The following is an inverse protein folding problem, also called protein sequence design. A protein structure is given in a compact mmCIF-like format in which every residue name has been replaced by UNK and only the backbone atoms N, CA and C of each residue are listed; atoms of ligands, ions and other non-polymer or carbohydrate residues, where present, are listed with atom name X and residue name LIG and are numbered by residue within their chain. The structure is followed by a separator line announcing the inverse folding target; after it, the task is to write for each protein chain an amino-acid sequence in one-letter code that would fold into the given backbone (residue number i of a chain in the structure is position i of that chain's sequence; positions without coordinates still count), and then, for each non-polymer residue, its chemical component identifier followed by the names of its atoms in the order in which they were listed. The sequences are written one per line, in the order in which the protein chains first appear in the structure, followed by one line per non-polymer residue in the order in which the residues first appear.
data_IF_681285391125
#
_entry.id   IF_681285391125
#
_cell.length_a   1.000
_cell.length_b   1.000
_cell.length_c   1.000
_cell.angle_alpha   90.00
_cell.angle_beta   90.00
_cell.angle_gamma   90.00
#
_symmetry.space_group_name_H-M   'P 1'
#
loop_
_entity.id
_entity.type
_entity.pdbx_description
1 polymer ?
#
# COMPACT_ATOMS: atom_id res chain seq x y z
N UNK A 1 -23.29 -12.62 -0.18
CA UNK A 1 -24.69 -13.14 -0.74
C UNK A 1 -24.87 -12.81 -2.23
N UNK A 2 -26.48 -13.18 -2.79
CA UNK A 2 -26.44 -12.62 -4.25
C UNK A 2 -28.03 -12.06 -4.12
N UNK A 3 -27.85 -11.29 -4.86
CA UNK A 3 -29.51 -9.97 -5.35
C UNK A 3 -29.14 -10.29 -6.53
N UNK A 4 -30.66 -10.19 -6.78
CA UNK A 4 -31.47 -10.24 -8.30
C UNK A 4 -31.85 -9.12 -8.53
N UNK A 5 -31.17 -8.10 -9.24
CA UNK A 5 -32.28 -6.99 -9.48
C UNK A 5 -33.07 -7.33 -10.64
N UNK A 6 -34.44 -7.05 -10.17
CA UNK A 6 -35.47 -7.27 -11.70
C UNK A 6 -35.87 -6.02 -12.26
N UNK A 7 -35.68 -6.34 -13.55
CA UNK A 7 -36.40 -4.96 -14.51
C UNK A 7 -37.41 -4.22 -13.90
N UNK A 8 -37.17 -2.73 -14.58
CA UNK A 8 -37.87 -1.47 -13.73
C UNK A 8 -39.57 -2.31 -14.48
N UNK A 9 -40.50 -2.43 -12.99
CA UNK A 9 -42.04 -2.51 -14.02
C UNK A 9 -42.32 -4.21 -13.42
N UNK A 10 -41.59 -5.17 -13.37
CA UNK A 10 -41.10 -5.99 -12.86
C UNK A 10 -42.32 -6.83 -11.24
N UNK A 11 -42.14 -5.59 -10.50
CA UNK A 11 -42.71 -5.72 -9.30
C UNK A 11 -44.59 -5.60 -9.79
N UNK A 12 -45.17 -6.60 -10.06
CA UNK A 12 -46.54 -6.81 -10.25
C UNK A 12 -47.11 -7.92 -9.46
N UNK A 13 -48.26 -7.20 -8.89
CA UNK A 13 -49.14 -7.88 -8.03
C UNK A 13 -49.42 -9.58 -8.62
N UNK A 14 -49.07 -10.47 -7.54
CA UNK A 14 -49.80 -11.99 -8.13
C UNK A 14 -49.66 -12.69 -9.03
N UNK A 15 -48.95 -13.93 -9.03
CA UNK A 15 -48.34 -15.06 -9.83
C UNK A 15 -47.09 -14.77 -9.93
N UNK A 16 -46.23 -15.57 -9.55
CA UNK A 16 -44.99 -15.95 -9.34
C UNK A 16 -45.05 -16.44 -10.88
N UNK A 17 -44.51 -15.49 -11.98
CA UNK A 17 -43.86 -16.11 -13.10
C UNK A 17 -42.21 -16.11 -12.83
N UNK A 18 -41.50 -17.21 -13.26
CA UNK A 18 -40.54 -18.00 -13.24
C UNK A 18 -39.37 -16.38 -14.68
N UNK A 19 -40.31 -16.73 -15.26
CA UNK A 19 -40.03 -16.23 -16.78
C UNK A 19 -39.22 -14.96 -16.21
N UNK A 20 -39.99 -14.26 -15.22
CA UNK A 20 -39.35 -12.35 -14.90
C UNK A 20 -38.00 -12.40 -13.79
N UNK A 21 -38.01 -13.76 -13.12
CA UNK A 21 -36.65 -14.02 -12.56
C UNK A 21 -35.84 -14.47 -13.27
N UNK A 22 -35.49 -14.59 -14.49
CA UNK A 22 -34.55 -15.09 -15.40
C UNK A 22 -34.02 -14.13 -16.11
N UNK A 23 -35.07 -12.65 -16.26
CA UNK A 23 -34.85 -11.77 -16.70
C UNK A 23 -33.83 -10.64 -15.89
N UNK A 24 -33.90 -10.81 -14.23
CA UNK A 24 -32.89 -10.25 -13.46
C UNK A 24 -31.65 -10.30 -13.89
N UNK A 25 -31.02 -8.76 -13.13
CA UNK A 25 -29.72 -9.32 -13.08
C UNK A 25 -29.11 -9.86 -11.63
N UNK A 26 -27.88 -10.63 -12.08
CA UNK A 26 -27.63 -11.42 -10.72
C UNK A 26 -26.38 -10.36 -10.45
N UNK A 27 -26.45 -9.76 -8.89
CA UNK A 27 -25.20 -9.60 -8.68
C UNK A 27 -24.66 -10.27 -7.06
N UNK A 28 -23.28 -10.03 -6.63
CA UNK A 28 -22.87 -9.82 -5.55
C UNK A 28 -23.25 -8.95 -4.97
N UNK A 29 -23.80 -9.65 -3.44
CA UNK A 29 -23.83 -8.29 -2.47
C UNK A 29 -23.47 -8.60 -0.98
N UNK A 30 -22.71 -7.60 -0.31
CA UNK A 30 -21.97 -8.30 0.99
C UNK A 30 -21.04 -6.18 0.87
N UNK A 31 -20.78 -6.33 2.31
CA UNK A 31 -20.42 -4.95 2.41
C UNK A 31 -18.61 -5.02 2.04
N UNK A 32 -18.03 -5.61 3.00
CA UNK A 32 -16.83 -6.12 2.31
C UNK A 32 -16.53 -6.06 1.07
N UNK A 33 -17.32 -7.02 0.18
CA UNK A 33 -17.24 -6.97 -1.40
C UNK A 33 -17.17 -5.83 -1.43
N UNK A 34 -18.73 -5.01 -1.27
CA UNK A 34 -18.46 -3.55 -2.19
C UNK A 34 -17.55 -2.48 -1.77
N UNK A 35 -17.01 -2.90 -0.45
CA UNK A 35 -15.84 -2.03 -0.05
C UNK A 35 -14.83 -2.41 -0.95
N UNK A 36 -14.09 -3.05 -1.02
CA UNK A 36 -13.43 -3.45 -1.80
C UNK A 36 -13.58 -3.56 -2.89
N UNK A 37 -14.57 -3.71 -3.98
CA UNK A 37 -14.83 -3.57 -5.25
C UNK A 37 -14.60 -1.46 -5.41
N UNK A 38 -15.19 -1.17 -4.38
CA UNK A 38 -15.29 0.40 -4.29
C UNK A 38 -14.01 0.67 -4.47
N UNK A 39 -12.54 0.39 -3.11
CA UNK A 39 -11.52 0.27 -3.37
C UNK A 39 -10.73 0.21 -4.44
N UNK A 40 -10.76 -0.56 -5.09
CA UNK A 40 -10.33 -1.33 -6.79
C UNK A 40 -10.87 -0.59 -7.77
N UNK A 41 -11.95 0.57 -7.48
CA UNK A 41 -12.69 1.49 -9.12
C UNK A 41 -11.44 2.62 -8.99
N UNK A 42 -10.71 2.80 -8.13
CA UNK A 42 -9.49 3.86 -8.39
C UNK A 42 -8.24 3.87 -9.37
N UNK A 43 -7.87 4.08 -10.30
CA UNK A 43 -6.79 3.77 -11.21
C UNK A 43 -5.34 4.10 -10.47
N UNK A 44 -5.53 4.63 -9.46
CA UNK A 44 -4.18 5.35 -8.86
C UNK A 44 -4.31 3.86 -7.54
N UNK A 45 -4.96 3.65 -7.41
CA UNK A 45 -4.88 2.31 -6.12
C UNK A 45 -4.84 1.27 -6.96
N UNK A 46 -5.49 0.67 -8.02
CA UNK A 46 -5.03 -0.41 -9.25
C UNK A 46 -3.85 -0.41 -9.02
N UNK A 47 -2.86 0.58 -9.45
CA UNK A 47 -1.80 1.27 -10.11
C UNK A 47 -0.78 0.88 -8.73
N UNK A 48 -1.13 1.34 -7.97
CA UNK A 48 -0.01 1.15 -6.48
C UNK A 48 -0.27 -0.20 -6.34
N UNK A 49 -1.53 -1.28 -5.74
CA UNK A 49 -1.15 -2.91 -5.52
C UNK A 49 -0.28 -3.62 -6.82
N UNK A 50 -0.51 -2.98 -7.55
CA UNK A 50 0.01 -3.63 -9.03
C UNK A 50 2.09 -3.42 -8.50
N UNK A 51 2.45 -2.20 -9.07
CA UNK A 51 3.73 -2.14 -8.22
C UNK A 51 4.10 -3.18 -6.94
N UNK A 52 3.21 -2.86 -5.75
CA UNK A 52 3.85 -3.13 -4.68
C UNK A 52 3.38 -5.14 -5.00
N UNK A 53 2.66 -5.61 -5.80
CA UNK A 53 2.48 -7.13 -6.69
C UNK A 53 3.90 -7.50 -6.97
N UNK A 54 4.70 -6.32 -7.61
CA UNK A 54 5.91 -6.76 -8.31
C UNK A 54 6.95 -6.14 -7.72
N UNK A 55 7.21 -4.91 -6.68
CA UNK A 55 7.92 -5.36 -5.72
C UNK A 55 8.06 -6.10 -5.27
N UNK A 56 6.93 -6.83 -4.30
CA UNK A 56 7.22 -7.72 -2.98
C UNK A 56 6.57 -9.68 -3.46
N UNK A 57 6.79 -9.92 -4.59
CA UNK A 57 6.02 -10.80 -5.11
C UNK A 57 6.03 -12.22 -3.90
N UNK A 58 6.93 -12.11 -3.41
CA UNK A 58 7.48 -13.55 -2.24
C UNK A 58 6.96 -13.37 -1.03
N UNK A 59 6.15 -11.99 -0.39
CA UNK A 59 5.63 -11.64 0.60
C UNK A 59 4.50 -11.05 0.87
N UNK A 60 3.69 -11.05 2.15
CA UNK A 60 2.21 -10.74 2.19
C UNK A 60 1.85 -9.01 1.80
N UNK A 61 2.87 -8.52 1.46
CA UNK A 61 1.93 -7.09 0.07
C UNK A 61 2.24 -7.64 -1.07
N UNK A 62 2.79 -8.60 -1.16
CA UNK A 62 2.49 -8.76 -3.07
C UNK A 62 0.64 -8.82 -3.12
N UNK A 63 -0.20 -8.56 -1.86
CA UNK A 63 -1.60 -9.34 -1.80
C UNK A 63 -2.23 -7.93 -1.23
N UNK A 64 -3.19 -7.15 -1.83
CA UNK A 64 -4.30 -6.32 -1.29
C UNK A 64 -5.02 -6.69 0.59
N UNK A 65 -4.54 -6.16 1.46
CA UNK A 65 -4.96 -6.22 2.46
C UNK A 65 -6.69 -6.38 3.14
N UNK A 66 -7.31 -5.40 2.53
CA UNK A 66 -9.11 -5.82 2.22
C UNK A 66 -9.33 -6.94 1.89
N UNK A 67 -8.75 -7.75 0.89
CA UNK A 67 -9.45 -8.99 0.12
C UNK A 67 -9.37 -8.52 -1.20
N UNK A 68 -9.33 -9.43 -2.23
CA UNK A 68 -9.78 -9.19 -3.57
C UNK A 68 -11.28 -10.07 -3.81
N UNK A 69 -11.83 -8.83 -4.17
CA UNK A 69 -13.15 -9.06 -4.53
C UNK A 69 -13.61 -10.35 -5.46
N UNK A 70 -12.42 -10.73 -6.07
CA UNK A 70 -13.33 -12.14 -7.31
C UNK A 70 -12.55 -13.34 -6.30
N UNK A 71 -12.12 -13.23 -4.85
CA UNK A 71 -11.48 -14.60 -4.22
C UNK A 71 -12.91 -14.32 -3.28
N UNK A 72 -13.19 -13.17 -2.45
CA UNK A 72 -14.27 -13.23 -1.31
C UNK A 72 -15.38 -14.11 -1.62
N UNK A 73 -16.23 -14.05 -2.57
CA UNK A 73 -16.97 -14.88 -2.77
C UNK A 73 -17.08 -16.25 -2.60
N UNK A 74 -15.80 -16.86 -2.98
CA UNK A 74 -15.32 -18.35 -2.72
C UNK A 74 -14.98 -18.71 -1.24
N UNK A 75 -14.73 -17.70 -0.33
CA UNK A 75 -14.55 -17.67 1.37
C UNK A 75 -15.72 -18.70 1.97
N UNK A 76 -15.27 -19.94 2.73
CA UNK A 76 -15.84 -20.31 3.54
C UNK A 76 -16.29 -20.09 5.12
N UNK A 77 -17.15 -19.89 5.76
CA UNK A 77 -17.23 -19.90 7.43
C UNK A 77 -16.31 -20.70 8.03
N UNK A 78 -15.78 -21.50 7.51
CA UNK A 78 -14.95 -22.25 8.15
C UNK A 78 -13.62 -21.78 8.44
N UNK A 79 -12.88 -21.11 7.20
CA UNK A 79 -12.08 -20.65 6.97
C UNK A 79 -12.06 -19.15 7.44
N UNK A 80 -13.13 -18.53 7.86
CA UNK A 80 -12.85 -17.28 7.99
C UNK A 80 -12.79 -17.54 9.44
N UNK A 81 -13.87 -18.43 10.35
CA UNK A 81 -13.21 -18.70 12.00
C UNK A 81 -11.95 -19.36 11.96
N UNK A 82 -11.40 -20.07 11.09
CA UNK A 82 -9.79 -20.74 10.90
C UNK A 82 -8.84 -19.54 11.08
N UNK A 83 -8.96 -18.60 10.15
CA UNK A 83 -8.30 -17.20 9.76
C UNK A 83 -8.74 -16.38 11.22
N UNK A 84 -9.45 -16.29 11.63
CA UNK A 84 -9.91 -15.48 13.10
C UNK A 84 -8.97 -16.03 14.27
N UNK A 85 -9.37 -17.12 14.24
CA UNK A 85 -8.73 -17.70 15.26
C UNK A 85 -7.31 -18.47 15.57
N UNK A 86 -6.22 -17.97 14.13
CA UNK A 86 -5.06 -17.75 14.51
C UNK A 86 -4.80 -16.65 14.68
N UNK A 87 -5.18 -15.45 14.01
CA UNK A 87 -4.41 -14.27 13.99
C UNK A 87 -4.94 -13.53 15.00
N UNK A 88 -6.12 -12.86 15.31
CA UNK A 88 -6.70 -12.36 16.59
C UNK A 88 -6.67 -13.05 17.69
N UNK A 89 -5.39 -12.35 18.84
CA UNK A 89 -4.81 -12.85 19.97
C UNK A 89 -4.30 -12.03 20.67
N UNK A 90 -4.08 -12.05 21.80
CA UNK A 90 -3.36 -10.79 22.28
C UNK A 90 -1.58 -11.32 22.48
N UNK A 91 -1.50 -12.30 21.80
CA UNK A 91 -0.31 -12.83 21.86
C UNK A 91 0.85 -12.26 20.23
N UNK A 92 -0.36 -11.34 19.29
CA UNK A 92 -0.12 -11.26 18.20
C UNK A 92 -1.05 -10.27 17.89
N UNK A 93 -0.56 -9.07 19.13
CA UNK A 93 -1.03 -7.45 18.87
C UNK A 93 -0.16 -6.50 19.07
N UNK A 94 -0.04 -5.55 19.26
CA UNK A 94 0.37 -4.08 19.33
C UNK A 94 -0.66 -3.47 20.29
N UNK A 95 -0.57 -2.77 20.92
CA UNK A 95 -1.49 -2.25 22.01
C UNK A 95 -0.80 -0.62 22.43
N UNK A 96 -1.40 0.64 21.55
CA UNK A 96 -1.23 1.64 21.61
C UNK A 96 -2.50 2.26 22.19
N UNK A 97 -1.74 3.02 23.55
CA UNK A 97 -2.81 3.95 24.41
C UNK A 97 -1.79 5.53 24.38
N UNK A 98 -3.25 6.58 23.92
CA UNK A 98 -3.02 7.86 23.86
C UNK A 98 -3.68 8.74 24.49
N UNK A 99 -3.74 9.61 25.41
CA UNK A 99 -4.43 10.48 25.89
C UNK A 99 -4.33 10.99 27.40
N UNK A 100 -5.21 11.55 28.21
CA UNK A 100 -4.94 11.44 29.45
C UNK A 100 -5.97 10.72 30.07
N UNK A 101 -5.10 9.24 30.78
CA UNK A 101 -5.40 7.99 30.95
C UNK A 101 -4.82 7.83 32.19
N UNK A 102 -5.64 7.05 33.18
CA UNK A 102 -4.49 6.32 34.09
C UNK A 102 -3.76 5.07 33.89
N UNK A 103 -2.41 5.07 33.27
CA UNK A 103 -1.64 4.11 32.67
C UNK A 103 -1.97 2.42 33.74
N UNK A 104 -1.55 3.28 35.12
CA UNK A 104 -1.49 1.61 35.89
C UNK A 104 -2.94 0.83 35.65
N UNK A 105 -4.29 1.85 35.98
CA UNK A 105 -5.41 1.17 36.00
C UNK A 105 -5.64 0.56 34.11
N UNK A 106 -5.24 1.20 32.95
CA UNK A 106 -5.46 0.95 31.83
C UNK A 106 -4.71 -0.80 31.82
N UNK A 107 -3.47 -0.54 32.54
CA UNK A 107 -3.01 -1.79 32.31
C UNK A 107 -2.75 -2.80 33.06
N UNK A 108 -3.83 -2.75 34.41
CA UNK A 108 -4.27 -3.51 35.04
C UNK A 108 -5.63 -4.65 34.05
N UNK A 109 -6.49 -3.39 33.37
CA UNK A 109 -7.43 -3.89 32.96
C UNK A 109 -7.04 -4.70 31.77
N UNK A 110 -6.03 -4.13 30.99
CA UNK A 110 -5.90 -5.37 29.85
C UNK A 110 -4.93 -6.67 30.26
N UNK A 111 -4.38 -6.15 31.32
CA UNK A 111 -4.22 -8.13 32.24
C UNK A 111 -4.76 -8.83 32.61
N UNK A 112 -5.87 -8.25 33.26
CA UNK A 112 -7.09 -8.97 33.94
C UNK A 112 -7.68 -9.27 33.10
N UNK A 113 -8.31 -8.76 31.86
CA UNK A 113 -9.54 -9.33 31.15
C UNK A 113 -8.91 -9.96 29.58
N UNK A 114 -7.54 -9.43 29.46
CA UNK A 114 -6.98 -10.24 27.71
C UNK A 114 -5.94 -11.12 28.15
N UNK A 115 -5.39 -10.39 28.61
CA UNK A 115 -3.45 -10.79 28.90
C UNK A 115 -3.20 -11.75 29.47
N UNK A 116 -4.40 -12.20 31.13
CA UNK A 116 -3.84 -13.25 31.78
C UNK A 116 -4.87 -14.79 31.35
N UNK A 117 -5.92 -14.01 30.45
CA UNK A 117 -6.64 -14.74 29.61
C UNK A 117 -6.57 -15.52 28.52
N UNK A 118 -5.26 -16.05 28.36
CA UNK A 118 -5.00 -16.14 26.89
C UNK A 118 -5.71 -16.99 26.38
N UNK A 119 -6.08 -17.19 24.95
CA UNK A 119 -6.44 -17.37 23.89
C UNK A 119 -6.33 -19.26 24.15
N UNK A 120 -6.76 -20.17 23.35
CA UNK A 120 -6.31 -20.97 23.44
C UNK A 120 -5.22 -21.00 22.16
N UNK A 121 -5.61 -20.08 21.04
CA UNK A 121 -4.72 -20.33 20.32
C UNK A 121 -3.20 -19.71 21.14
N UNK A 122 -3.48 -18.34 21.80
CA UNK A 122 -2.01 -17.83 22.56
C UNK A 122 -1.21 -19.65 23.14
N UNK A 123 -2.31 -20.09 23.65
CA UNK A 123 -1.84 -21.87 25.06
C UNK A 123 -0.96 -22.28 23.84
N UNK A 124 -1.54 -22.57 22.39
CA UNK A 124 -0.98 -23.23 21.29
C UNK A 124 0.32 -22.92 21.10
N UNK A 125 0.45 -21.18 21.12
CA UNK A 125 1.65 -20.87 20.36
C UNK A 125 2.73 -20.92 21.28
N UNK A 126 2.05 -20.58 22.68
CA UNK A 126 3.25 -20.94 23.78
C UNK A 126 3.71 -22.42 23.91
N UNK A 127 3.09 -23.00 23.56
CA UNK A 127 2.93 -25.20 24.02
C UNK A 127 4.14 -25.24 22.47
N UNK A 128 3.92 -24.76 21.00
CA UNK A 128 4.47 -24.94 20.02
C UNK A 128 6.08 -24.61 20.23
N UNK A 129 6.16 -23.14 20.86
CA UNK A 129 7.33 -22.57 21.10
C UNK A 129 8.29 -23.51 22.06
N UNK A 130 7.35 -23.87 23.29
CA UNK A 130 8.14 -24.16 24.09
C UNK A 130 8.42 -25.81 23.83
N UNK A 131 7.80 -26.92 22.80
CA UNK A 131 8.28 -27.90 22.29
C UNK A 131 9.23 -27.85 21.39
N UNK A 132 10.06 -26.57 20.91
CA UNK A 132 10.37 -25.86 19.75
C UNK A 132 10.67 -26.37 18.38
N UNK A 133 9.10 -26.20 18.08
CA UNK A 133 8.40 -26.13 16.82
C UNK A 133 8.77 -24.46 16.29
N UNK A 134 8.44 -24.89 14.82
CA UNK A 134 8.73 -23.17 14.18
C UNK A 134 7.33 -22.54 14.25
N UNK A 135 7.53 -21.39 14.90
CA UNK A 135 5.82 -20.91 14.92
C UNK A 135 5.55 -20.22 13.82
N UNK A 136 6.46 -19.85 12.79
CA UNK A 136 6.17 -19.37 11.42
C UNK A 136 5.18 -20.86 10.80
N UNK A 137 5.18 -22.10 11.40
CA UNK A 137 4.39 -23.00 10.54
C UNK A 137 2.95 -22.74 11.28
N UNK A 138 2.77 -22.26 12.26
CA UNK A 138 1.30 -22.32 12.57
C UNK A 138 0.60 -20.73 12.54
N UNK A 139 1.39 -20.29 12.06
CA UNK A 139 1.10 -19.04 11.87
C UNK A 139 1.92 -17.98 10.91
N UNK A 140 2.32 -18.46 9.31
CA UNK A 140 3.19 -17.91 8.28
C UNK A 140 3.40 -16.48 8.81
N UNK A 141 4.54 -16.35 9.07
CA UNK A 141 4.92 -14.55 9.47
C UNK A 141 5.02 -13.55 8.18
N UNK A 142 3.94 -13.03 8.11
CA UNK A 142 4.29 -11.61 6.75
C UNK A 142 5.29 -11.15 6.70
N UNK A 143 5.99 -10.76 7.72
CA UNK A 143 7.05 -9.72 7.80
C UNK A 143 8.88 -10.45 7.15
N UNK A 144 8.60 -11.15 6.16
CA UNK A 144 9.58 -11.35 5.18
C UNK A 144 10.15 -9.85 4.56
N UNK A 145 11.66 -10.44 4.50
CA UNK A 145 12.17 -8.98 3.39
C UNK A 145 12.61 -9.89 1.97
N UNK A 146 11.81 -8.92 1.33
CA UNK A 146 12.09 -9.39 -0.01
C UNK A 146 13.04 -9.33 -0.23
N UNK A 147 13.94 -10.29 -0.89
CA UNK A 147 14.90 -10.08 -1.87
C UNK A 147 14.96 -9.47 -3.17
N UNK A 148 16.22 -8.43 -3.81
CA UNK A 148 15.90 -7.46 -4.66
C UNK A 148 15.08 -8.25 -6.05
N UNK A 149 14.23 -7.72 -6.52
CA UNK A 149 13.41 -7.91 -7.80
C UNK A 149 13.55 -6.83 -8.62
N UNK A 150 13.78 -7.11 -9.74
CA UNK A 150 13.86 -5.91 -10.96
C UNK A 150 12.29 -7.03 -11.75
N UNK A 151 11.49 -6.01 -11.85
CA UNK A 151 10.14 -5.71 -12.71
C UNK A 151 10.46 -4.85 -14.15
N UNK A 152 11.34 -5.32 -15.09
CA UNK A 152 11.25 -4.49 -16.21
C UNK A 152 10.59 -3.72 -16.66
N UNK A 153 8.99 -4.73 -16.82
CA UNK A 153 7.98 -4.07 -17.29
C UNK A 153 6.67 -4.73 -17.14
N UNK A 154 5.38 -4.56 -16.49
CA UNK A 154 3.66 -5.23 -16.30
C UNK A 154 2.79 -4.57 -17.04
N UNK A 155 1.96 -5.13 -17.45
CA UNK A 155 0.86 -4.39 -18.19
C UNK A 155 -0.16 -4.65 -16.93
N UNK A 156 -1.10 -4.11 -16.53
CA UNK A 156 -2.48 -4.03 -15.63
C UNK A 156 -3.76 -3.41 -16.55
N UNK A 157 -4.88 -4.32 -16.47
CA UNK A 157 -5.64 -4.09 -17.75
C UNK A 157 -6.89 -3.26 -16.42
N UNK A 158 -7.58 -2.13 -16.54
CA UNK A 158 -8.40 -1.46 -16.28
C UNK A 158 -9.67 -0.70 -16.95
N UNK A 159 -10.66 -1.42 -16.94
CA UNK A 159 -12.02 -0.61 -17.36
C UNK A 159 -12.25 0.51 -16.58
N UNK A 160 -11.81 1.35 -17.45
CA UNK A 160 -11.90 2.86 -17.09
C UNK A 160 -11.51 3.74 -18.67
N UNK A 161 -11.82 5.18 -18.18
CA UNK A 161 -11.44 6.03 -19.45
C UNK A 161 -10.50 6.35 -19.73
N UNK A 162 -9.98 6.70 -20.63
CA UNK A 162 -8.70 6.75 -21.61
C UNK A 162 -7.81 7.85 -20.52
N UNK A 163 -8.22 9.03 -19.89
CA UNK A 163 -7.70 9.47 -19.24
C UNK A 163 -7.18 9.14 -18.12
N UNK A 164 -7.27 8.10 -18.16
CA UNK A 164 -6.64 7.48 -16.57
C UNK A 164 -5.91 6.31 -17.01
N UNK A 165 -5.33 6.64 -17.78
CA UNK A 165 -3.90 5.40 -18.48
C UNK A 165 -2.59 6.57 -17.27
N UNK A 166 -2.39 4.90 -16.90
CA UNK A 166 -1.28 5.53 -15.72
C UNK A 166 -0.17 4.52 -15.97
N UNK A 167 0.92 5.28 -15.65
CA UNK A 167 2.66 4.62 -15.70
C UNK A 167 2.84 5.02 -13.83
N UNK A 168 3.42 3.50 -13.53
CA UNK A 168 3.89 3.59 -12.15
C UNK A 168 5.38 3.27 -12.27
N UNK A 169 6.40 3.94 -11.43
CA UNK A 169 7.86 3.20 -11.32
C UNK A 169 7.83 3.17 -9.90
N UNK A 170 8.14 2.36 -9.22
CA UNK A 170 8.36 1.64 -7.82
C UNK A 170 9.63 1.38 -7.50
N UNK A 171 10.33 2.17 -6.22
CA UNK A 171 12.03 1.87 -6.01
C UNK A 171 11.85 1.48 -4.03
N UNK A 172 12.39 0.55 -4.26
CA UNK A 172 12.59 -0.23 -2.84
C UNK A 172 13.54 1.08 -1.94
N UNK A 173 13.68 1.67 -0.74
CA UNK A 173 14.68 2.09 -0.31
C UNK A 173 15.39 1.74 0.45
N UNK A 174 14.82 0.65 1.04
CA UNK A 174 15.77 -0.10 1.98
C UNK A 174 15.08 -0.83 3.13
N UNK A 175 15.32 -0.83 4.37
CA UNK A 175 14.90 -1.24 5.61
C UNK A 175 14.31 0.25 6.36
N UNK A 176 13.05 -0.08 6.84
CA UNK A 176 12.29 0.65 7.85
C UNK A 176 12.95 1.08 9.00
N UNK A 177 13.76 0.40 9.29
CA UNK A 177 14.67 0.56 10.45
C UNK A 177 16.12 1.66 10.54
N UNK A 178 16.08 2.04 9.00
CA UNK A 178 16.72 2.84 8.51
C UNK A 178 16.63 4.52 8.28
N UNK A 179 16.02 5.26 9.85
CA UNK A 179 15.18 5.91 9.60
C UNK A 179 15.57 6.96 9.28
N UNK A 180 17.31 7.36 9.06
CA UNK A 180 17.96 8.57 7.99
C UNK A 180 17.96 8.53 6.91
N UNK A 181 18.05 7.20 6.57
CA UNK A 181 18.05 7.23 5.00
C UNK A 181 16.60 6.72 4.63
N UNK A 182 15.69 6.34 5.02
CA UNK A 182 13.76 6.68 4.83
C UNK A 182 13.51 8.28 4.92
N UNK A 183 13.88 8.79 5.94
CA UNK A 183 13.59 10.32 5.66
C UNK A 183 14.15 11.23 5.12
N UNK A 184 15.55 10.46 4.97
CA UNK A 184 16.34 11.23 3.64
C UNK A 184 16.14 10.83 2.02
N UNK A 185 15.38 9.73 2.13
CA UNK A 185 14.87 9.36 0.68
C UNK A 185 13.45 9.95 0.28
N UNK A 186 12.73 10.36 1.18
CA UNK A 186 11.23 11.35 1.35
C UNK A 186 11.64 12.80 0.87
N UNK A 187 12.35 13.15 1.97
CA UNK A 187 13.48 14.75 1.59
C UNK A 187 13.66 14.65 -0.11
N UNK A 188 14.43 14.02 -0.12
CA UNK A 188 15.16 13.84 -1.75
C UNK A 188 13.88 14.10 -2.78
N UNK A 189 12.85 12.97 -2.53
CA UNK A 189 12.09 12.54 -3.73
C UNK A 189 11.28 13.85 -3.81
N UNK A 190 11.14 14.46 -2.81
CA UNK A 190 10.06 16.06 -2.24
C UNK A 190 11.13 17.28 -3.14
N UNK A 191 12.34 16.84 -2.99
CA UNK A 191 12.81 18.17 -3.54
C UNK A 191 12.89 17.89 -5.19
N UNK A 192 12.76 16.44 -5.77
CA UNK A 192 12.91 16.16 -6.88
C UNK A 192 11.71 16.25 -7.72
N UNK A 193 10.18 16.05 -7.01
CA UNK A 193 9.64 15.85 -7.72
C UNK A 193 8.03 16.69 -7.34
N UNK A 194 8.66 17.03 -6.08
CA UNK A 194 7.08 17.46 -5.30
C UNK A 194 6.64 18.70 -5.44
N UNK A 195 7.09 19.72 -6.66
CA UNK A 195 6.73 20.47 -7.41
C UNK A 195 6.75 20.83 -8.93
N UNK A 196 5.86 21.61 -9.32
CA UNK A 196 6.10 21.97 -10.94
C UNK A 196 8.03 22.36 -11.41
N UNK A 197 8.25 23.06 -10.15
CA UNK A 197 9.48 23.72 -10.38
C UNK A 197 10.52 22.49 -10.09
N UNK A 198 10.95 21.37 -9.20
CA UNK A 198 11.14 20.17 -9.10
C UNK A 198 11.97 19.72 -10.41
N UNK A 199 13.29 19.80 -10.43
CA UNK A 199 14.12 19.49 -11.74
C UNK A 199 13.45 18.37 -12.26
N UNK A 200 13.30 16.71 -11.43
CA UNK A 200 12.92 15.52 -12.25
C UNK A 200 11.41 16.22 -12.88
N UNK A 201 10.79 16.09 -11.96
CA UNK A 201 9.59 16.43 -12.63
C UNK A 201 9.18 17.28 -13.58
N UNK A 202 10.23 18.55 -14.01
CA UNK A 202 10.02 19.48 -15.01
C UNK A 202 11.01 19.05 -16.10
N UNK A 203 11.69 17.66 -16.23
CA UNK A 203 12.26 17.15 -17.30
C UNK A 203 11.22 16.00 -17.77
N UNK A 204 10.41 14.98 -16.59
CA UNK A 204 9.59 14.65 -17.47
C UNK A 204 7.88 15.22 -17.91
N UNK A 205 7.91 16.06 -17.69
CA UNK A 205 6.69 17.28 -18.02
C UNK A 205 7.56 17.80 -19.52
N UNK A 206 8.63 18.01 -19.54
CA UNK A 206 9.00 18.73 -20.87
C UNK A 206 9.13 17.46 -21.84
N UNK A 207 8.99 16.28 -21.82
CA UNK A 207 9.29 15.07 -22.31
C UNK A 207 7.85 14.77 -23.32
N UNK A 208 6.44 15.45 -22.60
CA UNK A 208 5.52 15.32 -22.86
C UNK A 208 4.86 13.84 -22.82
N UNK A 209 5.20 13.26 -21.80
CA UNK A 209 5.02 11.49 -21.53
C UNK A 209 3.46 11.26 -20.91
N UNK A 210 2.77 12.43 -20.39
CA UNK A 210 1.68 12.45 -19.76
C UNK A 210 1.23 13.79 -19.08
N UNK A 211 0.36 14.04 -18.36
CA UNK A 211 -0.68 15.14 -18.26
C UNK A 211 0.05 15.64 -16.86
N UNK A 212 0.78 14.71 -15.81
CA UNK A 212 1.31 15.57 -14.74
C UNK A 212 2.47 13.90 -14.04
N UNK A 213 2.88 14.00 -13.37
CA UNK A 213 3.66 13.22 -12.27
C UNK A 213 3.52 13.48 -10.78
N UNK A 214 3.20 12.71 -9.97
CA UNK A 214 3.05 12.49 -8.66
C UNK A 214 3.75 11.66 -8.01
N UNK A 215 4.67 11.61 -6.95
CA UNK A 215 5.20 10.70 -6.39
C UNK A 215 5.11 10.87 -4.57
N UNK A 216 5.02 9.81 -3.57
CA UNK A 216 5.19 9.51 -2.72
C UNK A 216 5.69 8.38 -2.20
N UNK A 217 6.19 8.55 -0.89
CA UNK A 217 7.27 7.30 -0.21
C UNK A 217 6.54 6.40 0.98
N UNK A 218 5.79 5.51 0.54
CA UNK A 218 5.00 4.43 1.27
C UNK A 218 6.48 3.91 2.40
N UNK A 219 5.82 4.89 3.32
CA UNK A 219 7.04 4.38 4.47
C UNK A 219 6.94 3.60 5.80
N UNK A 220 5.62 2.91 5.47
CA UNK A 220 4.90 1.88 6.46
C UNK A 220 5.11 0.58 6.39
N UNK A 221 6.34 0.38 5.40
CA UNK A 221 6.27 -1.18 4.96
C UNK A 221 7.95 -1.67 5.85
N UNK A 222 7.99 -2.71 6.09
CA UNK A 222 8.95 -3.48 6.62
C UNK A 222 10.46 -3.08 5.62
N UNK A 223 9.65 -2.85 4.11
CA UNK A 223 10.94 -2.39 3.52
C UNK A 223 10.14 -1.17 2.36
N UNK A 224 10.44 0.14 2.48
CA UNK A 224 9.73 1.11 2.20
C UNK A 224 10.21 1.55 0.69
N UNK A 225 9.24 2.19 0.08
CA UNK A 225 9.26 1.87 -1.81
C UNK A 225 8.77 3.66 -1.47
N UNK A 226 9.61 4.42 -3.01
CA UNK A 226 9.35 5.97 -4.03
C UNK A 226 8.09 5.05 -4.73
N UNK A 227 6.74 5.26 -5.14
CA UNK A 227 6.00 5.58 -6.28
C UNK A 227 6.10 6.63 -6.96
N UNK A 228 6.73 6.61 -7.88
CA UNK A 228 6.89 7.58 -9.19
C UNK A 228 4.88 7.40 -9.95
N UNK A 229 4.44 8.33 -10.06
CA UNK A 229 3.41 8.35 -11.35
C UNK A 229 2.84 8.84 -12.23
N UNK A 230 3.01 8.49 -13.14
CA UNK A 230 2.69 9.56 -14.33
C UNK A 230 1.30 9.75 -14.77
N UNK A 231 0.44 10.40 -14.43
CA UNK A 231 -0.95 10.65 -14.73
C UNK A 231 -1.00 10.82 -16.59
N UNK A 232 -2.36 10.53 -16.58
CA UNK A 232 -2.99 10.72 -18.15
C UNK A 232 -1.48 10.21 -19.31
N UNK A 233 -1.08 8.95 -19.27
CA UNK A 233 0.06 8.91 -19.72
C UNK A 233 -0.07 8.06 -21.25
N UNK A 234 0.66 8.55 -22.17
CA UNK A 234 0.02 8.23 -22.92
C UNK A 234 0.84 6.93 -23.57
N UNK A 235 0.15 6.25 -24.83
CA UNK A 235 0.32 4.72 -25.02
C UNK A 235 1.67 4.35 -24.93
N UNK A 236 2.43 3.06 -24.54
CA UNK A 236 3.22 2.60 -24.67
C UNK A 236 5.27 3.43 -24.15
N UNK A 237 4.63 4.62 -23.16
CA UNK A 237 5.73 5.60 -22.49
C UNK A 237 6.32 4.94 -21.66
N UNK A 238 5.89 4.02 -20.86
CA UNK A 238 6.91 3.49 -19.33
C UNK A 238 8.20 3.46 -19.92
N UNK A 239 8.66 2.61 -20.77
CA UNK A 239 9.95 2.31 -20.91
C UNK A 239 10.70 4.39 -20.83
N UNK A 240 10.32 4.79 -21.91
CA UNK A 240 10.61 6.28 -22.02
C UNK A 240 10.76 7.33 -20.84
N UNK A 241 9.88 7.02 -19.69
CA UNK A 241 9.41 7.59 -18.92
C UNK A 241 10.58 7.28 -17.57
N UNK A 242 10.70 6.07 -17.41
CA UNK A 242 12.01 5.11 -16.82
C UNK A 242 13.44 5.66 -17.47
N UNK A 243 13.22 5.84 -18.62
CA UNK A 243 14.84 6.55 -18.90
C UNK A 243 15.17 7.99 -18.76
N UNK A 244 13.90 9.29 -18.97
CA UNK A 244 13.65 10.35 -18.52
C UNK A 244 14.52 10.43 -17.36
N UNK A 245 13.34 9.87 -16.53
CA UNK A 245 13.84 9.73 -15.15
C UNK A 245 15.03 9.70 -14.49
N UNK A 246 15.57 8.29 -15.02
CA UNK A 246 17.43 8.31 -14.49
C UNK A 246 18.21 9.15 -15.15
N UNK A 247 17.54 9.73 -16.59
CA UNK A 247 18.75 10.59 -17.03
C UNK A 247 18.72 11.86 -16.13
N UNK A 248 17.40 12.51 -16.09
CA UNK A 248 17.80 13.76 -15.07
C UNK A 248 18.25 13.09 -13.61
N UNK A 249 18.39 12.25 -13.16
CA UNK A 249 18.78 11.84 -11.72
C UNK A 249 20.43 11.46 -12.32
N UNK A 250 20.86 11.24 -12.80
CA UNK A 250 21.84 10.78 -13.40
C UNK A 250 22.79 12.46 -13.66
N UNK A 251 21.86 13.37 -14.17
CA UNK A 251 22.51 14.69 -14.34
C UNK A 251 22.51 15.32 -12.76
N UNK A 252 21.29 15.29 -11.86
CA UNK A 252 21.45 16.20 -10.81
C UNK A 252 22.80 15.17 -9.45
N UNK A 253 23.46 13.84 -9.91
CA UNK A 253 24.24 12.67 -9.10
C UNK A 253 25.36 13.73 -9.85
N UNK A 254 25.75 14.42 -11.16
CA UNK A 254 26.84 14.69 -11.70
C UNK A 254 27.29 16.23 -11.35
N UNK A 255 26.04 17.01 -10.90
CA UNK A 255 26.09 18.17 -10.92
C UNK A 255 25.95 19.23 -9.82
N UNK A 256 24.96 18.46 -8.95
CA UNK A 256 24.72 18.69 -7.52
C UNK A 256 22.68 18.44 -7.30
N UNK A 257 22.29 18.19 -6.40
CA UNK A 257 20.94 18.78 -6.12
C UNK A 257 20.67 19.72 -5.36
N UNK A 258 19.84 20.62 -6.02
CA UNK A 258 19.34 21.95 -5.27
C UNK A 258 19.97 22.07 -3.59
N UNK A 259 20.26 22.12 -3.44
CA UNK A 259 20.63 22.62 -2.17
C UNK A 259 19.70 23.48 -1.60
N UNK A 260 19.21 24.59 -1.75
CA UNK A 260 18.16 24.98 -0.91
C UNK A 260 16.74 24.45 -0.95
N UNK A 261 16.78 24.01 -1.58
CA UNK A 261 15.68 22.82 -1.60
C UNK A 261 15.60 22.03 -1.02
N UNK A 262 16.63 20.89 -0.52
CA UNK A 262 16.75 20.23 0.24
C UNK A 262 16.80 20.82 1.87
N UNK A 263 17.19 22.04 2.04
CA UNK A 263 16.99 22.76 3.05
C UNK A 263 15.23 23.17 3.72
N UNK A 264 14.92 24.05 2.33
CA UNK A 264 13.25 24.34 2.80
C UNK A 264 12.66 23.01 2.57
N UNK A 265 12.71 21.90 2.55
CA UNK A 265 12.09 20.81 2.73
C UNK A 265 11.80 19.99 4.44
N UNK A 266 13.83 20.53 4.59
CA UNK A 266 14.29 19.72 5.91
C UNK A 266 13.48 20.52 6.67
N UNK A 267 13.80 21.56 6.90
CA UNK A 267 12.84 22.89 7.81
C UNK A 267 11.55 22.53 7.80
N UNK A 268 10.89 22.53 6.53
CA UNK A 268 9.45 22.18 6.76
C UNK A 268 8.44 21.21 7.35
N UNK A 269 9.35 20.14 6.50
CA UNK A 269 8.65 18.35 7.64
C UNK A 269 9.14 18.77 9.08
N UNK A 270 10.02 18.63 9.74
CA UNK A 270 10.38 19.37 10.93
C UNK A 270 9.75 20.39 11.50
N UNK A 271 9.18 21.30 11.08
CA UNK A 271 8.13 22.10 11.45
C UNK A 271 7.08 21.70 12.13
N UNK A 272 6.63 20.95 10.76
CA UNK A 272 4.97 20.04 10.77
C UNK A 272 5.43 19.16 11.81
N UNK A 273 6.12 17.96 12.18
CA UNK A 273 6.26 17.42 12.92
C UNK A 273 6.35 18.11 14.34
N UNK A 274 6.79 19.07 14.62
CA UNK A 274 6.74 19.91 15.77
C UNK A 274 5.68 20.69 16.25
N UNK A 275 4.96 20.77 15.46
CA UNK A 275 3.63 21.65 15.12
C UNK A 275 2.33 20.25 15.55
N UNK A 276 2.98 19.33 15.53
CA UNK A 276 1.97 17.94 15.43
C UNK A 276 0.83 18.14 14.28
N UNK A 277 1.16 18.74 12.77
CA UNK A 277 -0.02 19.19 12.01
C UNK A 277 0.20 17.22 11.15
N UNK A 278 -0.74 16.06 11.95
CA UNK A 278 -0.46 15.84 11.13
C UNK A 278 -1.72 15.23 9.88
N UNK A 279 -2.53 16.11 9.85
CA UNK A 279 -3.73 15.65 9.09
C UNK A 279 -4.42 14.91 9.73
N UNK A 280 -4.11 14.03 10.96
CA UNK A 280 -5.04 13.54 11.46
C UNK A 280 -5.05 13.25 13.14
N UNK A 281 -5.96 12.49 14.00
CA UNK A 281 -5.79 12.89 15.07
C UNK A 281 -4.31 12.31 15.70
N UNK A 282 -4.04 13.02 16.88
CA UNK A 282 -2.46 12.90 17.02
C UNK A 282 -1.89 11.77 17.81
N UNK A 283 -2.91 11.12 18.64
CA UNK A 283 -2.54 9.23 18.78
C UNK A 283 -2.66 8.39 17.96
N UNK A 284 -3.14 8.45 16.90
CA UNK A 284 -3.28 7.35 15.63
C UNK A 284 -2.14 7.78 14.73
N UNK A 285 -1.62 9.54 14.71
CA UNK A 285 -0.12 9.68 14.18
C UNK A 285 0.67 8.92 14.86
N UNK A 286 0.92 9.00 15.92
CA UNK A 286 1.86 8.75 16.87
C UNK A 286 2.11 7.27 16.99
N UNK A 287 0.86 6.75 16.78
CA UNK A 287 0.61 5.24 17.11
C UNK A 287 1.27 4.35 15.71
N UNK A 288 0.62 5.11 14.30
CA UNK A 288 1.32 4.86 13.43
C UNK A 288 3.24 4.48 13.23
N UNK A 289 3.47 5.62 13.44
CA UNK A 289 4.97 6.17 13.46
C UNK A 289 5.61 4.97 14.52
N UNK A 290 5.08 4.89 15.81
CA UNK A 290 5.65 4.02 16.32
C UNK A 290 5.26 2.63 15.51
N UNK A 291 4.39 2.52 15.09
CA UNK A 291 4.18 0.88 14.59
C UNK A 291 5.09 0.48 13.25
N UNK A 292 5.43 1.48 12.81
CA UNK A 292 6.32 1.47 11.45
C UNK A 292 7.70 1.25 11.65
N UNK A 293 8.16 0.91 12.91
CA UNK A 293 9.34 0.66 13.18
C UNK A 293 9.17 -0.69 14.15
N UNK A 294 8.05 -0.47 15.10
CA UNK A 294 7.81 -1.64 16.25
C UNK A 294 7.20 -3.00 15.27
N UNK A 295 6.55 -2.87 14.76
CA UNK A 295 5.95 -4.24 14.21
C UNK A 295 7.61 -5.04 13.40
N UNK A 296 8.56 -4.55 13.38
CA UNK A 296 9.72 -5.35 12.97
C UNK A 296 10.91 -5.47 13.61
N UNK A 297 10.36 -4.89 14.82
CA UNK A 297 11.89 -4.82 15.60
C UNK A 297 11.44 -4.56 17.15
N UNK A 298 11.36 -5.09 18.09
CA UNK A 298 10.75 -4.74 19.33
C UNK A 298 11.41 -3.69 19.83
N UNK A 299 12.86 -3.59 19.93
CA UNK A 299 13.60 -2.47 20.71
C UNK A 299 13.08 -1.16 19.48
N UNK A 300 12.86 -1.61 18.52
CA UNK A 300 12.46 0.17 18.04
C UNK A 300 11.31 0.56 18.07
N UNK A 301 10.57 0.23 19.09
CA UNK A 301 9.09 0.52 19.96
C UNK A 301 8.83 2.21 19.50
N UNK A 302 10.20 3.50 19.91
CA UNK A 302 9.90 4.19 20.26
C UNK A 302 11.41 5.52 18.64
N UNK A 303 11.92 4.20 18.14
CA UNK A 303 12.49 4.66 17.12
C UNK A 303 12.14 5.69 16.16
N UNK A 304 10.62 5.43 15.69
CA UNK A 304 10.34 6.52 14.45
C UNK A 304 10.01 7.72 15.33
N UNK A 305 9.68 7.95 16.37
CA UNK A 305 9.61 9.21 17.06
C UNK A 305 10.71 9.99 17.80
N UNK A 306 12.07 9.28 17.51
CA UNK A 306 12.63 10.14 17.87
C UNK A 306 13.76 10.92 16.46
N UNK A 307 12.77 11.84 15.62
CA UNK A 307 13.05 12.72 14.53
C UNK A 307 14.08 13.52 14.70
N UNK A 308 14.21 13.91 15.76
CA UNK A 308 15.12 15.48 15.99
C UNK A 308 16.68 15.54 15.72
N UNK A 309 17.31 14.38 15.98
CA UNK A 309 18.47 13.68 15.81
C UNK A 309 18.93 13.61 14.46
N UNK A 310 18.11 12.90 13.77
CA UNK A 310 17.89 12.64 12.07
C UNK A 310 17.80 14.04 11.27
N UNK A 311 17.46 14.31 11.65
CA UNK A 311 17.32 16.02 10.49
C UNK A 311 18.05 16.93 11.64
N UNK A 312 19.09 16.64 12.54
CA UNK A 312 20.14 17.37 12.87
C UNK A 312 21.39 16.85 11.90
N UNK A 313 21.03 15.56 12.04
CA UNK A 313 22.30 14.66 11.37
C UNK A 313 21.84 15.09 9.48
N UNK A 314 20.79 15.39 9.00
CA UNK A 314 20.98 15.81 8.04
C UNK A 314 21.19 17.09 7.09
N UNK A 315 20.67 17.90 8.20
CA UNK A 315 21.34 18.96 7.84
C UNK A 315 23.01 19.78 8.01
N UNK A 316 23.31 18.66 8.19
CA UNK A 316 25.14 18.74 8.51
C UNK A 316 25.68 17.99 6.99
N UNK A 317 24.69 17.36 6.65
CA UNK A 317 24.87 16.03 5.27
C UNK A 317 24.20 17.45 3.93
N UNK A 318 24.12 18.20 4.39
CA UNK A 318 23.77 18.99 3.07
C UNK A 318 24.76 19.85 2.54
N UNK A 319 26.49 19.96 3.10
CA UNK A 319 27.39 20.49 2.96
C UNK A 319 28.21 19.05 2.20
N UNK A 320 28.14 17.99 1.96
CA UNK A 320 28.53 16.73 1.06
C UNK A 320 27.90 16.70 0.04
N UNK A 321 27.99 15.49 0.16
CA UNK A 321 27.52 14.45 -1.33
C UNK A 321 26.80 13.38 -1.20
N UNK A 322 26.22 13.80 0.00
CA UNK A 322 25.19 12.50 0.58
C UNK A 322 23.86 12.62 -0.22
N UNK A 323 23.43 13.30 -0.54
CA UNK A 323 21.82 13.58 -1.31
C UNK A 323 22.40 13.11 -2.85
N UNK A 324 23.85 13.26 -3.24
CA UNK A 324 23.78 12.87 -4.70
C UNK A 324 24.39 11.31 -4.76
N UNK A 325 24.90 10.98 -3.70
CA UNK A 325 25.38 9.27 -3.37
C UNK A 325 24.18 8.50 -3.25
N UNK A 326 22.77 8.54 -2.24
CA UNK A 326 22.06 8.46 -1.97
C UNK A 326 21.03 8.21 -2.95
N UNK A 327 20.55 9.22 -3.75
CA UNK A 327 20.29 9.27 -5.50
C UNK A 327 20.93 8.69 -5.99
N UNK A 328 22.18 8.53 -6.35
CA UNK A 328 22.59 7.02 -7.38
C UNK A 328 22.73 5.65 -7.14
N UNK A 329 22.67 5.65 -5.62
CA UNK A 329 22.30 4.49 -4.66
C UNK A 329 20.91 3.81 -5.24
N UNK A 330 19.68 5.16 -4.91
CA UNK A 330 18.25 4.63 -4.88
C UNK A 330 17.77 4.59 -6.34
N UNK A 331 18.24 5.05 -7.49
CA UNK A 331 17.59 4.93 -8.79
C UNK A 331 18.66 4.67 -9.42
N UNK A 332 20.14 5.02 -9.26
CA UNK A 332 20.58 4.42 -10.74
C UNK A 332 21.49 2.91 -10.50
N UNK A 333 21.71 2.89 -9.24
CA UNK A 333 22.28 1.24 -9.07
C UNK A 333 21.23 0.75 -8.36
N UNK A 334 19.60 0.39 -7.98
CA UNK A 334 18.74 0.03 -7.21
C UNK A 334 18.55 -1.32 -8.32
N UNK A 335 18.83 -2.17 -7.88
CA UNK A 335 18.15 -3.84 -8.52
C UNK A 335 16.41 -4.14 -8.07
N UNK A 336 16.07 -3.71 -6.95
CA UNK A 336 14.83 -3.54 -6.32
C UNK A 336 13.58 -2.59 -6.73
N UNK A 337 13.14 -2.77 -8.28
CA UNK A 337 12.33 -1.78 -8.98
C UNK A 337 11.73 -2.17 -9.74
N UNK A 338 10.29 -1.99 -10.19
CA UNK A 338 9.13 -2.11 -10.55
C UNK A 338 8.38 -0.92 -11.32
N UNK A 339 8.71 -1.11 -12.62
CA UNK A 339 8.13 -0.47 -13.78
C UNK A 339 6.30 -1.18 -14.19
N UNK A 340 5.15 -0.67 -14.27
CA UNK A 340 3.64 -1.04 -14.72
C UNK A 340 2.77 0.60 -15.39
N UNK A 341 2.24 -0.60 -16.14
CA UNK A 341 1.69 0.47 -16.81
C UNK A 341 0.35 -0.04 -16.51
N UNK A 342 -0.72 0.88 -16.23
CA UNK A 342 -2.15 0.61 -16.28
C UNK A 342 -2.81 1.16 -17.30
N UNK A 343 -3.20 0.46 -18.52
CA UNK A 343 -4.01 0.42 -19.89
C UNK A 343 -5.65 0.92 -19.66
N UNK A 344 -5.75 1.28 -19.51
CA UNK A 344 -7.72 1.52 -19.47
C UNK A 344 -7.81 0.59 -20.79
N UNK A 345 -8.85 -0.38 -20.64
CA UNK A 345 -10.06 -1.27 -21.66
C UNK A 345 -11.27 -0.58 -21.59
N UNK A 346 -12.31 -1.15 -22.56
CA UNK A 346 -13.26 -1.23 -21.99
C UNK A 346 -14.11 -2.14 -20.96
N UNK A 347 -15.01 -1.86 -20.66
CA UNK A 347 -15.95 -2.50 -19.52
C UNK A 347 -16.10 -3.98 -19.57
N UNK A 348 -16.21 -4.36 -21.03
CA UNK A 348 -16.34 -5.89 -21.43
C UNK A 348 -14.99 -7.01 -21.36
N UNK A 349 -13.58 -6.30 -21.59
CA UNK A 349 -12.72 -6.81 -21.08
C UNK A 349 -11.62 -6.38 -19.67
N UNK A 350 -12.95 -5.83 -19.30
CA UNK A 350 -12.25 -5.37 -18.08
C UNK A 350 -12.62 -6.80 -17.05
N UNK A 351 -12.30 -6.60 -15.65
CA UNK A 351 -12.86 -7.59 -14.33
C UNK A 351 -14.42 -7.68 -14.31
N UNK A 352 -15.10 -6.81 -14.38
CA UNK A 352 -16.42 -6.49 -14.38
C UNK A 352 -17.12 -6.95 -15.79
N UNK A 353 -16.24 -6.95 -16.95
CA UNK A 353 -17.05 -8.05 -17.97
C UNK A 353 -16.82 -9.49 -17.60
N UNK A 354 -15.80 -10.47 -16.72
CA UNK A 354 -15.69 -11.49 -16.35
C UNK A 354 -16.70 -11.75 -15.35
N UNK A 355 -16.82 -10.88 -14.29
CA UNK A 355 -17.60 -11.07 -13.06
C UNK A 355 -19.57 -11.49 -13.65
N UNK A 356 -19.51 -10.30 -14.48
CA UNK A 356 -21.06 -9.70 -15.40
C UNK A 356 -21.35 -11.59 -15.96
N UNK A 357 -20.25 -12.03 -16.78
CA UNK A 357 -20.80 -12.94 -17.48
C UNK A 357 -20.57 -14.43 -16.69
N UNK A 358 -19.54 -14.45 -15.54
CA UNK A 358 -20.04 -15.49 -14.76
C UNK A 358 -21.55 -15.53 -13.94
N UNK A 359 -21.32 -14.22 -13.36
CA UNK A 359 -22.94 -14.29 -12.48
C UNK A 359 -24.20 -14.47 -13.82
N UNK A 360 -24.22 -13.74 -15.12
CA UNK A 360 -25.06 -14.69 -16.22
C UNK A 360 -24.93 -15.55 -15.91
N UNK A 361 -24.04 -16.56 -16.23
CA UNK A 361 -23.95 -17.91 -16.20
C UNK A 361 -24.57 -18.96 -15.18
N UNK A 362 -24.14 -18.22 -13.48
CA UNK A 362 -24.76 -18.77 -12.83
C UNK A 362 -26.17 -18.62 -12.67
N UNK A 363 -26.49 -17.73 -12.98
CA UNK A 363 -27.79 -17.56 -13.22
C UNK A 363 -28.91 -18.55 -13.77
N UNK A 364 -27.99 -18.41 -14.62
CA UNK A 364 -29.21 -19.21 -16.34
C UNK A 364 -28.80 -21.02 -15.51
N UNK A 365 -27.78 -21.32 -14.53
CA UNK A 365 -28.19 -22.52 -14.27
C UNK A 365 -28.68 -22.77 -12.95
N UNK A 366 -29.45 -21.93 -12.55
CA UNK A 366 -30.70 -21.60 -11.18
C UNK A 366 -31.76 -22.34 -11.82
N UNK A 367 -32.12 -23.60 -11.13
CA UNK A 367 -33.66 -24.08 -11.19
C UNK A 367 -34.34 -23.57 -10.17
N UNK A 368 -35.63 -23.41 -10.93
CA UNK A 368 -37.00 -22.79 -10.41
C UNK A 368 -36.95 -23.21 -8.54
#
# INVERSE_FOLDING_TARGET
HYELDLPEGAEGEGDGNSASLREGTLRYNGVVFNEMKGALSDPMSVLDDAVNAALYPDTAYAHESGGDPRAIPALTYEQFLDTHARHYNPSNSYITLYGDLDVDRALAFLDERYLSQSSAASRRMDAAVAAGEDPSALAPNPLVVQTPVTCEYKRVKMATTPENALVGLGLVLGSALDRKRTIAADILFEALLGSNEAPVKKAILAAGLGGNVVSYTAAESLQPYELIMLQNAQPGVARELRRVFQDACRDLCEHGVPRERLEAIISSNEYDLRQRDYGIADGVAIACDALSTWLYDDDAATLALKYGPVYEELRSELDGTYFEDLLRELVLQNDHMALVELAPVDAAEGSEGAEAAELTAKRDAMTD
#
